data_IF_236318141277
#
_entry.id   IF_236318141277
#
_cell.length_a   1.000
_cell.length_b   1.000
_cell.length_c   1.000
_cell.angle_alpha   90.00
_cell.angle_beta   90.00
_cell.angle_gamma   90.00
#
_symmetry.space_group_name_H-M   'P 1'
#
loop_
_entity.id
_entity.type
_entity.pdbx_description
1 polymer ?
#
# COMPACT_ATOMS: atom_id res chain seq x y z
N UNK A 1 -6.43 -1.45 0.94
CA UNK A 1 -5.38 -1.97 1.29
C UNK A 1 -4.98 -2.07 -0.74
N UNK A 2 -3.56 -1.67 -0.77
CA UNK A 2 -3.34 -1.86 -2.09
C UNK A 2 -3.32 -3.37 -2.88
N UNK A 3 -3.95 -3.08 -3.91
CA UNK A 3 -3.44 -4.12 -4.20
C UNK A 3 -2.94 -4.91 -5.44
N UNK A 4 -1.84 -3.26 -5.85
CA UNK A 4 -0.83 -3.39 -6.82
C UNK A 4 0.61 -3.95 -6.12
N UNK A 5 0.68 -5.42 -5.97
CA UNK A 5 1.98 -5.68 -5.55
C UNK A 5 2.07 -7.10 -4.76
N UNK A 6 2.54 -7.69 -4.64
CA UNK A 6 3.15 -9.19 -3.72
C UNK A 6 3.58 -9.06 -1.78
N UNK A 7 3.08 -9.85 -1.32
CA UNK A 7 4.12 -10.13 -0.27
C UNK A 7 4.19 -11.74 0.04
N UNK A 8 5.77 -12.51 0.56
CA UNK A 8 6.37 -13.37 0.70
C UNK A 8 6.03 -13.40 2.49
N UNK A 9 5.84 -14.27 2.95
CA UNK A 9 5.57 -14.91 4.32
C UNK A 9 6.42 -16.24 4.75
N UNK A 10 7.06 -16.12 5.62
CA UNK A 10 7.49 -17.31 6.35
C UNK A 10 6.43 -18.30 6.39
N UNK A 11 6.83 -19.94 6.57
CA UNK A 11 6.35 -20.72 7.13
C UNK A 11 5.47 -20.43 8.18
N UNK A 12 5.74 -19.61 9.44
CA UNK A 12 5.06 -18.91 10.38
C UNK A 12 4.02 -18.36 10.08
N UNK A 13 4.05 -18.17 8.75
CA UNK A 13 3.04 -16.84 8.25
C UNK A 13 3.22 -15.10 8.61
N UNK A 14 5.07 -14.95 9.09
CA UNK A 14 5.38 -13.21 9.29
C UNK A 14 5.89 -13.13 8.03
N UNK A 15 5.44 -11.94 8.05
CA UNK A 15 5.82 -11.10 6.69
C UNK A 15 7.95 -10.85 6.46
N UNK A 16 7.83 -11.72 5.33
CA UNK A 16 9.43 -11.46 5.38
C UNK A 16 9.67 -10.44 4.05
N UNK A 17 8.79 -10.03 2.98
CA UNK A 17 9.38 -9.25 1.65
C UNK A 17 7.78 -8.96 1.29
N UNK A 18 7.93 -7.62 1.09
CA UNK A 18 6.49 -7.18 0.02
C UNK A 18 7.00 -6.15 -0.78
N UNK A 19 6.21 -6.27 -1.98
CA UNK A 19 7.10 -5.56 -3.40
C UNK A 19 5.78 -5.04 -3.15
N UNK A 20 5.66 -3.54 -4.35
CA UNK A 20 4.92 -2.97 -4.76
C UNK A 20 4.79 -2.89 -6.53
N UNK A 21 3.98 -2.83 -7.67
CA UNK A 21 4.29 -2.58 -8.98
C UNK A 21 4.09 -1.12 -9.17
N UNK A 22 5.27 -0.40 -9.16
CA UNK A 22 5.05 1.03 -9.43
C UNK A 22 4.66 1.67 -10.49
N UNK A 23 4.33 1.04 -11.56
CA UNK A 23 4.24 1.63 -12.65
C UNK A 23 2.86 1.35 -13.49
N UNK A 24 2.09 2.12 -13.29
CA UNK A 24 0.37 2.70 -14.37
C UNK A 24 0.74 3.80 -15.68
N UNK A 25 2.05 4.07 -15.26
CA UNK A 25 1.93 5.06 -16.57
C UNK A 25 2.26 4.04 -18.20
N UNK A 26 1.66 4.60 -18.91
CA UNK A 26 1.99 3.55 -20.60
C UNK A 26 2.82 3.95 -20.92
N UNK A 27 4.38 3.53 -20.46
CA UNK A 27 5.80 4.23 -20.97
C UNK A 27 5.87 2.84 -21.97
N UNK A 28 6.94 2.69 -23.16
CA UNK A 28 6.67 1.74 -24.19
C UNK A 28 6.99 0.71 -23.28
N UNK A 29 6.13 -0.63 -23.46
CA UNK A 29 6.55 -1.83 -22.62
C UNK A 29 7.58 -2.42 -22.97
N UNK A 30 8.72 -2.00 -22.28
CA UNK A 30 10.09 -2.70 -21.64
C UNK A 30 9.36 -4.32 -22.16
N UNK A 31 10.02 -4.96 -23.05
CA UNK A 31 9.67 -6.78 -23.55
C UNK A 31 10.13 -7.03 -22.12
N UNK A 32 9.70 -7.92 -21.52
CA UNK A 32 9.77 -8.84 -20.26
C UNK A 32 10.78 -9.95 -20.63
N UNK A 33 12.27 -9.51 -19.82
CA UNK A 33 12.86 -10.70 -19.85
C UNK A 33 12.53 -11.88 -19.74
N UNK A 34 12.66 -12.81 -20.44
CA UNK A 34 12.40 -14.29 -19.88
C UNK A 34 12.62 -14.52 -18.43
N UNK A 35 11.54 -14.99 -18.35
CA UNK A 35 12.06 -15.39 -16.34
C UNK A 35 12.14 -16.84 -16.63
N UNK A 36 12.38 -17.53 -15.90
CA UNK A 36 12.88 -19.01 -15.33
C UNK A 36 12.37 -19.64 -13.95
N UNK A 37 12.07 -20.29 -14.06
CA UNK A 37 11.87 -20.83 -12.16
C UNK A 37 11.60 -22.34 -12.29
N UNK A 38 12.63 -22.54 -11.50
CA UNK A 38 12.63 -24.44 -11.42
C UNK A 38 12.10 -24.83 -9.81
N UNK A 39 10.53 -25.37 -10.23
CA UNK A 39 9.98 -25.55 -8.91
C UNK A 39 10.42 -26.65 -8.26
N UNK A 40 11.52 -27.77 -9.46
CA UNK A 40 11.85 -28.93 -8.52
C UNK A 40 12.75 -29.48 -10.20
N UNK A 41 13.12 -30.76 -9.62
CA UNK A 41 14.09 -31.29 -11.32
C UNK A 41 13.23 -31.79 -11.84
N UNK A 42 11.66 -31.84 -11.69
CA UNK A 42 11.03 -32.39 -13.03
C UNK A 42 9.61 -31.30 -13.24
N UNK A 43 9.79 -29.96 -12.54
CA UNK A 43 8.72 -29.50 -12.86
C UNK A 43 9.35 -27.73 -13.09
N UNK A 44 9.31 -26.86 -13.69
CA UNK A 44 9.83 -25.71 -14.16
C UNK A 44 8.68 -24.38 -14.56
N UNK A 45 8.93 -23.59 -14.35
CA UNK A 45 8.04 -22.36 -15.12
C UNK A 45 8.62 -21.16 -15.98
N UNK A 46 8.06 -20.78 -17.39
CA UNK A 46 8.75 -19.71 -17.96
C UNK A 46 7.80 -18.62 -18.44
N UNK A 47 8.32 -17.64 -17.84
CA UNK A 47 7.15 -16.57 -18.21
C UNK A 47 7.80 -15.62 -19.52
N UNK A 48 7.54 -15.57 -20.42
CA UNK A 48 8.08 -14.74 -21.81
C UNK A 48 7.29 -13.46 -21.90
N UNK A 49 5.88 -13.81 -21.39
CA UNK A 49 4.91 -13.19 -21.61
C UNK A 49 3.39 -13.32 -20.83
N UNK A 50 2.49 -12.14 -21.25
CA UNK A 50 1.24 -12.37 -20.18
C UNK A 50 0.54 -13.69 -21.25
N UNK A 51 0.75 -13.31 -21.66
CA UNK A 51 -0.10 -14.53 -22.86
C UNK A 51 0.77 -16.05 -23.36
N UNK A 52 1.96 -15.75 -22.49
CA UNK A 52 3.28 -17.01 -22.87
C UNK A 52 3.62 -17.32 -21.09
N UNK A 53 2.95 -17.98 -20.33
CA UNK A 53 3.63 -18.42 -18.88
C UNK A 53 3.50 -20.40 -19.38
N UNK A 54 4.79 -20.73 -19.51
CA UNK A 54 4.61 -22.49 -20.03
C UNK A 54 4.94 -22.87 -18.69
N UNK A 55 4.30 -24.09 -18.70
CA UNK A 55 4.76 -25.09 -17.16
C UNK A 55 4.93 -26.11 -17.99
N UNK A 56 6.17 -26.74 -17.66
CA UNK A 56 7.18 -28.05 -18.29
C UNK A 56 7.55 -29.16 -16.91
N UNK A 57 6.95 -30.37 -17.41
CA UNK A 57 6.99 -31.28 -16.69
C UNK A 57 8.14 -32.40 -17.71
N UNK A 58 9.15 -32.34 -17.07
CA UNK A 58 10.20 -33.32 -17.08
C UNK A 58 10.45 -34.68 -16.18
N UNK A 59 10.24 -36.18 -16.87
CA UNK A 59 9.86 -37.44 -16.97
C UNK A 59 10.79 -38.08 -17.70
N UNK A 60 11.85 -39.21 -17.35
CA UNK A 60 12.37 -39.96 -18.02
C UNK A 60 12.69 -39.93 -19.16
N UNK A 61 13.26 -38.21 -19.33
CA UNK A 61 14.22 -37.37 -20.76
C UNK A 61 13.25 -37.01 -21.44
N UNK A 62 11.40 -37.27 -21.30
CA UNK A 62 10.64 -36.54 -21.79
C UNK A 62 10.27 -35.24 -21.20
N UNK A 63 9.35 -34.24 -21.81
CA UNK A 63 9.32 -33.26 -21.68
C UNK A 63 7.60 -32.99 -22.13
N UNK A 64 6.61 -32.72 -20.99
CA UNK A 64 5.45 -32.14 -21.57
C UNK A 64 5.28 -30.57 -20.99
N UNK A 65 5.01 -29.77 -22.35
CA UNK A 65 4.60 -28.06 -21.81
C UNK A 65 3.38 -27.64 -22.14
N UNK A 66 3.42 -27.17 -20.70
CA UNK A 66 1.39 -26.58 -21.33
C UNK A 66 1.30 -24.86 -21.31
N UNK A 67 0.64 -24.33 -22.12
CA UNK A 67 0.79 -23.01 -21.97
C UNK A 67 -0.30 -22.50 -20.80
N UNK A 68 -0.39 -21.64 -19.98
CA UNK A 68 -1.13 -21.09 -18.60
C UNK A 68 -1.16 -19.85 -19.11
N UNK A 69 -0.54 -19.00 -20.06
CA UNK A 69 -0.83 -17.78 -20.02
C UNK A 69 -1.43 -17.23 -20.68
N UNK A 70 -2.43 -16.25 -20.22
CA UNK A 70 -4.33 -15.82 -20.88
C UNK A 70 -3.86 -13.92 -20.53
N UNK A 71 -4.50 -13.44 -21.96
CA UNK A 71 -3.72 -11.55 -22.01
C UNK A 71 -5.57 -11.48 -21.36
N UNK A 72 -5.24 -10.55 -20.28
CA UNK A 72 -6.69 -9.87 -20.19
C UNK A 72 -6.54 -8.57 -20.34
N UNK A 73 -7.81 -9.10 -21.49
CA UNK A 73 -8.01 -8.03 -22.29
C UNK A 73 -9.16 -6.98 -20.93
N UNK A 74 -8.10 -6.03 -20.82
CA UNK A 74 -8.69 -4.33 -20.03
C UNK A 74 -9.34 -4.11 -21.60
N UNK A 75 -11.04 -3.69 -21.23
CA UNK A 75 -12.03 -3.44 -21.39
C UNK A 75 -11.37 -1.37 -21.08
N UNK A 76 -11.13 -1.06 -22.01
CA UNK A 76 -11.00 0.71 -21.84
C UNK A 76 -12.03 1.38 -21.08
N UNK A 77 -13.45 0.37 -20.83
CA UNK A 77 -13.89 1.06 -19.54
C UNK A 77 -13.35 1.10 -18.03
N UNK A 78 -12.29 0.49 -18.36
CA UNK A 78 -11.69 -0.02 -16.85
C UNK A 78 -10.81 1.25 -16.39
N UNK A 79 -11.69 2.58 -16.70
CA UNK A 79 -10.75 3.62 -15.91
C UNK A 79 -11.02 3.28 -14.04
N UNK A 80 -9.92 3.37 -13.92
CA UNK A 80 -9.59 2.25 -12.48
C UNK A 80 -10.47 3.21 -11.51
N UNK A 81 -11.29 2.32 -10.88
CA UNK A 81 -12.44 3.46 -9.79
C UNK A 81 -11.68 3.85 -9.31
N UNK A 82 -12.27 5.61 -9.32
CA UNK A 82 -11.28 6.49 -8.56
C UNK A 82 -11.44 5.62 -7.06
N UNK A 83 -9.71 5.54 -6.92
CA UNK A 83 -9.63 4.61 -5.33
C UNK A 83 -10.97 5.00 -4.45
N UNK A 84 -11.47 3.85 -4.03
CA UNK A 84 -12.41 3.78 -2.87
C UNK A 84 -12.37 5.31 -2.39
N UNK A 85 -13.50 5.52 -2.84
CA UNK A 85 -13.47 6.68 -2.05
C UNK A 85 -14.29 6.80 -0.25
N UNK A 86 -13.13 7.23 0.20
CA UNK A 86 -13.29 7.00 1.91
C UNK A 86 -14.44 7.76 2.52
N UNK A 87 -15.23 7.10 2.94
CA UNK A 87 -16.69 7.31 3.60
C UNK A 87 -16.29 8.19 4.76
N UNK A 88 -17.40 8.89 5.00
CA UNK A 88 -17.19 10.06 6.12
C UNK A 88 -16.61 9.19 7.41
N UNK A 89 -16.87 7.93 7.98
CA UNK A 89 -16.68 7.43 9.12
C UNK A 89 -15.12 6.68 9.34
N UNK A 90 -14.69 6.34 7.98
CA UNK A 90 -13.45 6.08 7.76
C UNK A 90 -12.23 7.71 7.65
N UNK A 91 -13.00 8.53 7.32
CA UNK A 91 -12.12 9.53 7.19
C UNK A 91 -12.02 10.33 8.85
N UNK A 92 -13.20 9.93 9.51
CA UNK A 92 -13.36 10.19 11.01
C UNK A 92 -12.28 9.50 11.92
N UNK A 93 -12.51 8.17 11.36
CA UNK A 93 -11.69 6.86 12.49
C UNK A 93 -10.30 7.77 12.13
N UNK A 94 -9.81 7.56 10.62
CA UNK A 94 -8.39 7.84 10.22
C UNK A 94 -7.85 9.66 11.30
N UNK A 95 -8.52 10.20 11.33
CA UNK A 95 -8.49 11.71 12.56
C UNK A 95 -8.15 11.14 13.59
N UNK A 96 -8.87 10.42 14.24
CA UNK A 96 -8.82 9.83 15.62
C UNK A 96 -7.75 9.29 15.86
N UNK A 97 -7.50 8.17 14.76
CA UNK A 97 -5.93 7.54 15.35
C UNK A 97 -4.27 8.35 14.91
N UNK A 98 -4.55 8.92 14.55
CA UNK A 98 -3.68 10.64 14.28
C UNK A 98 -3.67 11.27 15.82
N UNK A 99 -4.70 11.61 16.13
CA UNK A 99 -5.04 12.51 17.07
C UNK A 99 -4.48 11.32 18.55
N UNK A 100 -4.87 10.02 18.66
CA UNK A 100 -4.29 9.18 19.63
C UNK A 100 -3.21 8.94 19.41
N UNK A 101 -2.52 8.99 18.06
CA UNK A 101 -0.68 8.74 18.07
C UNK A 101 -0.22 10.38 18.56
N UNK A 102 -0.71 11.40 18.15
CA UNK A 102 -0.36 12.53 18.71
C UNK A 102 0.22 12.81 20.07
N UNK A 103 -1.06 12.36 21.12
CA UNK A 103 -1.57 11.86 22.42
C UNK A 103 -0.36 11.10 23.16
N UNK A 104 0.06 9.79 22.07
CA UNK A 104 1.02 8.87 22.41
C UNK A 104 2.00 9.77 22.86
N UNK A 105 2.46 9.96 21.38
CA UNK A 105 3.81 10.86 21.09
C UNK A 105 4.11 11.84 22.81
N UNK A 106 2.81 12.77 22.82
CA UNK A 106 2.91 13.68 23.98
C UNK A 106 3.21 13.15 25.25
N UNK A 107 2.41 12.08 25.55
CA UNK A 107 2.66 11.07 26.89
C UNK A 107 4.24 10.51 26.88
N UNK A 108 4.73 10.38 25.92
CA UNK A 108 6.26 9.53 26.08
C UNK A 108 6.94 11.09 26.04
N UNK A 109 6.96 12.28 25.15
CA UNK A 109 7.83 13.39 25.83
C UNK A 109 7.62 14.03 27.11
N UNK A 110 6.41 13.53 27.82
CA UNK A 110 6.34 14.40 29.24
C UNK A 110 7.42 13.14 30.19
N UNK A 111 7.21 11.65 30.08
CA UNK A 111 7.98 10.82 30.81
C UNK A 111 9.53 10.99 30.61
N UNK A 112 9.78 11.45 29.39
CA UNK A 112 11.15 11.22 28.97
C UNK A 112 11.73 12.64 29.60
N UNK A 113 11.02 13.73 29.38
CA UNK A 113 11.21 14.92 30.13
C UNK A 113 10.63 15.67 31.12
N UNK A 114 10.67 15.12 32.06
CA UNK A 114 9.51 15.57 32.95
C UNK A 114 9.90 16.86 33.77
N UNK A 115 10.82 17.34 33.72
CA UNK A 115 11.41 18.88 33.87
C UNK A 115 11.49 19.73 33.02
N UNK A 116 10.47 19.31 31.71
CA UNK A 116 11.36 20.74 30.88
C UNK A 116 9.67 21.14 30.13
N UNK A 117 9.96 22.16 30.41
CA UNK A 117 8.62 22.59 29.83
C UNK A 117 8.53 23.08 27.97
N UNK A 118 9.58 22.45 27.94
CA UNK A 118 9.88 22.26 26.31
C UNK A 118 9.36 21.70 25.60
N UNK A 119 8.65 20.33 26.12
CA UNK A 119 8.22 19.59 25.06
C UNK A 119 6.79 19.85 24.39
N UNK A 120 6.35 20.86 24.59
CA UNK A 120 5.19 21.79 23.65
C UNK A 120 6.29 21.90 22.11
N UNK A 121 7.46 22.23 22.15
CA UNK A 121 8.58 23.31 21.34
C UNK A 121 8.85 21.47 20.51
N UNK A 122 9.09 20.46 21.36
CA UNK A 122 9.42 19.22 19.96
C UNK A 122 8.46 19.15 19.06
N UNK A 123 8.65 19.41 17.98
CA UNK A 123 8.39 18.61 16.78
C UNK A 123 7.66 16.93 16.82
N UNK A 124 6.34 16.77 16.59
CA UNK A 124 6.35 15.53 16.63
C UNK A 124 7.21 14.60 15.64
N UNK A 125 7.13 13.44 15.06
CA UNK A 125 7.40 12.42 14.63
C UNK A 125 7.17 13.12 13.04
N UNK A 126 8.10 12.89 11.94
CA UNK A 126 7.75 13.41 10.67
C UNK A 126 6.79 12.77 9.99
N UNK A 127 6.29 11.03 10.57
CA UNK A 127 5.06 10.56 10.22
C UNK A 127 4.06 10.52 10.69
N UNK A 128 3.99 11.59 11.86
CA UNK A 128 2.75 11.80 12.21
C UNK A 128 2.44 13.16 11.48
N UNK A 129 3.40 13.93 10.95
CA UNK A 129 2.83 15.02 10.22
C UNK A 129 2.34 15.13 8.72
N UNK A 130 3.05 13.52 8.21
CA UNK A 130 2.64 13.59 6.99
C UNK A 130 1.11 12.55 7.27
N UNK A 131 0.61 12.05 8.52
CA UNK A 131 -0.15 11.55 8.64
C UNK A 131 -1.33 12.47 8.43
N UNK A 132 -1.14 13.19 9.31
CA UNK A 132 -1.55 14.34 9.34
C UNK A 132 -2.25 14.83 7.77
N UNK A 133 -1.18 15.31 7.38
CA UNK A 133 -1.39 16.30 6.26
C UNK A 133 -2.42 15.37 5.33
N UNK A 134 -1.63 14.36 5.12
CA UNK A 134 -2.49 12.97 3.99
C UNK A 134 -4.05 12.87 4.76
N UNK A 135 -3.97 13.45 5.66
CA UNK A 135 -5.95 13.12 6.42
C UNK A 135 -6.59 13.84 5.68
N UNK A 136 -5.76 15.35 5.29
CA UNK A 136 -6.37 16.58 5.22
C UNK A 136 -6.63 16.65 3.42
N UNK A 137 -5.68 16.21 2.94
CA UNK A 137 -5.73 16.22 1.29
C UNK A 137 -7.01 15.07 1.14
N UNK A 138 -7.19 13.94 1.64
CA UNK A 138 -8.03 13.14 1.66
C UNK A 138 -9.52 13.75 1.66
N UNK A 139 -9.44 14.42 3.00
CA UNK A 139 -10.74 15.28 3.11
C UNK A 139 -11.10 16.40 1.90
N UNK A 140 -9.89 16.92 1.28
CA UNK A 140 -10.69 17.98 0.37
C UNK A 140 -10.86 17.25 -0.95
N UNK A 141 -10.54 15.39 -0.87
CA UNK A 141 -10.82 15.21 -1.98
C UNK A 141 -12.46 14.22 -2.28
N UNK A 142 -12.04 14.43 -1.02
CA UNK A 142 -13.97 13.40 -1.02
C UNK A 142 -14.89 14.13 -0.85
N UNK A 143 -16.34 13.93 -1.17
CA UNK A 143 -17.41 14.33 -1.08
C UNK A 143 -18.02 14.19 0.04
N UNK A 144 -17.32 14.85 1.35
CA UNK A 144 -18.49 15.31 2.80
C UNK A 144 -18.50 16.13 2.92
N UNK A 145 -19.76 16.54 3.88
CA UNK A 145 -20.10 17.66 4.36
C UNK A 145 -18.25 18.80 5.11
N UNK A 146 -19.22 20.39 4.62
CA UNK A 146 -18.30 20.99 5.63
C UNK A 146 -18.05 21.15 6.95
N UNK A 147 -19.18 20.63 7.68
CA UNK A 147 -18.82 20.77 8.93
C UNK A 147 -17.99 19.22 9.68
N UNK A 148 -17.98 18.35 8.67
CA UNK A 148 -17.51 17.13 9.17
C UNK A 148 -16.25 17.55 9.03
N UNK A 149 -15.30 18.00 7.53
CA UNK A 149 -14.41 18.81 6.94
C UNK A 149 -13.94 19.55 8.48
N UNK A 150 -14.82 20.26 8.70
CA UNK A 150 -14.12 21.06 10.39
C UNK A 150 -13.74 20.45 11.09
N UNK A 151 -14.60 19.45 11.37
CA UNK A 151 -14.21 18.39 12.66
C UNK A 151 -13.17 17.69 12.37
N UNK A 152 -12.48 17.35 11.67
CA UNK A 152 -11.74 16.47 11.25
C UNK A 152 -10.48 17.55 11.11
N UNK A 153 -10.70 18.48 10.54
CA UNK A 153 -9.44 19.51 10.55
C UNK A 153 -9.17 19.81 12.18
N UNK A 154 -10.36 20.05 13.19
CA UNK A 154 -9.94 20.36 14.52
C UNK A 154 -9.30 19.28 15.17
N UNK A 155 -10.02 17.89 15.09
CA UNK A 155 -9.25 16.66 15.54
C UNK A 155 -7.95 16.50 15.32
N UNK A 156 -7.45 16.54 14.35
CA UNK A 156 -5.85 17.03 13.51
C UNK A 156 -4.99 17.77 14.10
N UNK A 157 -5.68 18.93 14.28
CA UNK A 157 -4.90 20.36 14.45
C UNK A 157 -4.90 20.95 15.78
N UNK A 158 -5.37 20.47 16.95
CA UNK A 158 -6.04 20.73 18.05
C UNK A 158 -4.77 20.40 19.04
N UNK A 159 -3.56 20.77 18.23
CA UNK A 159 -1.80 20.74 18.99
C UNK A 159 -1.32 21.90 18.73
N UNK A 160 -2.20 22.96 17.58
CA UNK A 160 -1.19 23.96 16.79
C UNK A 160 -1.74 25.57 17.47
N UNK A 161 -2.41 25.82 18.91
CA UNK A 161 -2.63 26.72 19.63
C UNK A 161 -1.28 26.23 21.13
#
# INVERSE_FOLDING_TARGET
MSIQGGQYLDQAGNRVRRWMWTNLSPEPHVPLSPIFISLNCHVGVRILAQDKIFVSFLAMGRQAKFNMGTKVQVSASGQLSPPAQLGEDELLLLAFRVRILQLFDRMRGCLNFPSSEQWNKIQPPMYLMTQAVKILELCMAADISDELRSSIKAIVNAQQL
#
